data_IF_803434229289
#
_entry.id   IF_803434229289
#
_cell.length_a   1.000
_cell.length_b   1.000
_cell.length_c   1.000
_cell.angle_alpha   90.00
_cell.angle_beta   90.00
_cell.angle_gamma   90.00
#
_symmetry.space_group_name_H-M   'P 1'
#
loop_
_entity.id
_entity.type
_entity.pdbx_description
1 polymer ?
#
# COMPACT_ATOMS: atom_id res chain seq x y z
N UNK A 1 -37.75 52.34 41.52
CA UNK A 1 -37.65 51.10 41.69
C UNK A 1 -36.03 51.07 41.69
N UNK A 2 -35.02 51.36 43.12
CA UNK A 2 -33.75 51.00 43.04
C UNK A 2 -33.49 49.51 42.82
N UNK A 3 -32.42 49.45 41.73
CA UNK A 3 -31.95 48.04 41.59
C UNK A 3 -30.92 47.51 42.97
N UNK A 4 -31.80 46.13 42.90
CA UNK A 4 -31.08 45.29 44.29
C UNK A 4 -29.41 45.40 44.49
N UNK A 5 -29.17 45.33 43.20
CA UNK A 5 -27.73 45.50 43.41
C UNK A 5 -26.48 46.33 43.81
N UNK A 6 -27.59 47.81 43.20
CA UNK A 6 -26.81 49.24 43.98
C UNK A 6 -26.73 49.55 44.84
N UNK A 7 -27.78 48.82 46.14
CA UNK A 7 -28.33 49.03 47.50
C UNK A 7 -27.19 47.61 48.25
N UNK A 8 -26.72 46.84 47.95
CA UNK A 8 -25.90 45.96 47.98
C UNK A 8 -24.87 45.99 48.29
N UNK A 9 -23.82 46.93 47.28
CA UNK A 9 -22.85 47.40 47.14
C UNK A 9 -22.65 49.02 48.11
N UNK A 10 -23.76 49.48 48.15
CA UNK A 10 -23.68 50.58 48.67
C UNK A 10 -23.49 50.57 50.60
N UNK A 11 -24.14 49.25 50.82
CA UNK A 11 -23.83 48.80 52.27
C UNK A 11 -22.37 48.10 52.25
N UNK A 12 -21.70 47.48 51.34
CA UNK A 12 -20.42 47.41 51.54
C UNK A 12 -19.63 48.41 51.17
N UNK A 13 -19.92 49.43 50.58
CA UNK A 13 -18.97 50.46 50.44
C UNK A 13 -18.96 51.35 51.81
N UNK A 14 -20.09 51.76 52.39
CA UNK A 14 -20.38 52.19 53.59
C UNK A 14 -19.19 51.89 54.80
N UNK A 15 -18.85 50.95 54.45
CA UNK A 15 -18.00 50.36 55.53
C UNK A 15 -16.61 50.46 55.36
N UNK A 16 -15.73 51.18 56.54
CA UNK A 16 -14.64 51.87 56.71
C UNK A 16 -13.55 50.55 55.87
N UNK A 17 -13.13 50.82 55.24
CA UNK A 17 -11.90 49.89 54.12
C UNK A 17 -10.71 49.73 55.44
N UNK A 18 -10.49 50.60 56.36
CA UNK A 18 -9.26 50.40 57.68
C UNK A 18 -9.73 49.91 58.49
N UNK A 19 -10.56 49.33 58.87
CA UNK A 19 -10.51 48.08 59.44
C UNK A 19 -10.70 46.79 59.15
N UNK A 20 -9.93 45.95 60.05
CA UNK A 20 -9.95 44.07 60.03
C UNK A 20 -10.71 43.32 58.76
N UNK A 21 -10.45 42.91 57.92
CA UNK A 21 -11.94 42.19 57.14
C UNK A 21 -13.04 41.37 57.88
N UNK A 22 -12.89 40.68 59.24
CA UNK A 22 -13.11 40.25 59.85
C UNK A 22 -14.47 41.33 60.74
N UNK A 23 -14.12 42.48 61.16
CA UNK A 23 -14.96 43.32 61.52
C UNK A 23 -15.84 43.98 60.52
N UNK A 24 -15.32 44.28 59.48
CA UNK A 24 -16.03 44.41 58.38
C UNK A 24 -16.91 43.71 57.87
N UNK A 25 -16.53 42.19 58.00
CA UNK A 25 -17.88 41.34 57.89
C UNK A 25 -19.14 41.41 59.26
N UNK A 26 -18.73 41.59 60.20
CA UNK A 26 -19.61 42.04 61.49
C UNK A 26 -20.15 42.84 61.64
N UNK A 27 -20.05 44.17 61.06
CA UNK A 27 -20.40 45.60 60.83
C UNK A 27 -21.20 45.26 59.45
N UNK A 28 -20.94 44.44 58.47
CA UNK A 28 -21.71 43.84 57.10
C UNK A 28 -22.97 43.42 57.64
N UNK A 29 -22.93 42.33 58.47
CA UNK A 29 -23.99 41.45 59.10
C UNK A 29 -24.82 42.75 59.86
N UNK A 30 -24.61 43.57 60.71
CA UNK A 30 -25.59 44.50 61.51
C UNK A 30 -25.82 45.49 60.41
N UNK A 31 -25.14 45.93 59.55
CA UNK A 31 -26.07 47.00 58.55
C UNK A 31 -26.60 46.51 57.65
N UNK A 32 -26.42 45.19 57.34
CA UNK A 32 -27.48 44.29 56.74
C UNK A 32 -28.84 43.63 57.46
N UNK A 33 -28.61 43.63 58.50
CA UNK A 33 -29.84 43.74 59.54
C UNK A 33 -30.74 45.15 59.73
N UNK A 34 -30.07 46.22 59.97
CA UNK A 34 -30.62 47.58 59.88
C UNK A 34 -31.23 47.95 58.87
N UNK A 35 -30.99 47.27 57.13
CA UNK A 35 -31.23 47.74 56.26
C UNK A 35 -32.52 47.25 55.84
N UNK A 36 -32.64 45.88 56.32
CA UNK A 36 -33.74 45.02 56.50
C UNK A 36 -34.87 45.33 56.93
N UNK A 37 -34.27 46.04 58.38
CA UNK A 37 -35.38 46.39 58.71
C UNK A 37 -36.17 48.14 58.80
N UNK A 38 -35.25 48.77 58.16
CA UNK A 38 -36.16 49.72 57.00
C UNK A 38 -36.49 49.48 56.33
N UNK A 39 -36.16 48.61 55.53
CA UNK A 39 -36.86 48.63 54.14
C UNK A 39 -38.36 47.90 54.47
N UNK A 40 -38.43 46.72 55.74
CA UNK A 40 -39.76 46.24 56.20
C UNK A 40 -40.40 47.15 57.03
N UNK A 41 -40.39 48.35 57.42
CA UNK A 41 -40.49 49.28 58.28
C UNK A 41 -42.04 49.69 57.30
N UNK A 42 -41.56 50.42 56.04
CA UNK A 42 -43.34 50.66 55.26
C UNK A 42 -44.17 49.43 54.98
N UNK A 43 -44.19 48.32 55.27
CA UNK A 43 -44.92 47.36 54.86
C UNK A 43 -45.28 46.79 55.90
N UNK A 44 -45.16 47.44 56.93
CA UNK A 44 -46.16 46.84 58.74
C UNK A 44 -47.05 48.36 59.17
N UNK A 45 -46.53 49.27 58.56
CA UNK A 45 -46.98 50.71 58.99
C UNK A 45 -48.97 50.40 58.55
N UNK A 46 -49.43 49.34 58.02
CA UNK A 46 -50.99 49.31 57.98
C UNK A 46 -51.51 48.04 58.32
N UNK A 47 -50.90 47.40 59.31
CA UNK A 47 -51.60 46.29 59.66
C UNK A 47 -52.27 45.81 61.09
N UNK A 48 -52.87 45.67 61.14
CA UNK A 48 -54.15 45.78 62.78
C UNK A 48 -53.76 44.96 63.13
N UNK A 49 -53.36 45.37 64.54
CA UNK A 49 -52.86 45.24 65.68
C UNK A 49 -51.11 45.75 66.05
N UNK A 50 -50.29 45.83 65.05
CA UNK A 50 -49.38 46.48 64.64
C UNK A 50 -48.63 47.94 65.50
N UNK A 51 -47.71 48.05 66.19
CA UNK A 51 -47.32 49.33 67.17
C UNK A 51 -45.70 49.42 66.54
N UNK A 52 -46.09 50.49 65.80
CA UNK A 52 -44.26 51.07 65.09
C UNK A 52 -43.56 51.42 66.17
N UNK A 53 -43.92 51.79 67.27
CA UNK A 53 -43.20 52.29 68.35
C UNK A 53 -42.71 50.62 68.99
N UNK A 54 -43.31 49.72 69.28
CA UNK A 54 -42.90 48.08 69.56
C UNK A 54 -42.16 47.85 68.83
N UNK A 55 -42.09 48.29 67.71
CA UNK A 55 -41.36 47.54 66.52
C UNK A 55 -39.96 48.10 66.62
N UNK A 56 -39.75 48.97 66.74
CA UNK A 56 -38.45 50.01 66.51
C UNK A 56 -37.83 49.28 67.82
N UNK A 57 -38.61 49.76 68.99
CA UNK A 57 -37.76 48.97 70.29
C UNK A 57 -37.28 47.71 70.26
N UNK A 58 -37.65 46.92 69.58
CA UNK A 58 -37.93 45.38 69.24
C UNK A 58 -36.15 45.36 68.47
N UNK A 59 -36.20 46.15 67.62
CA UNK A 59 -35.80 46.16 66.67
C UNK A 59 -34.50 46.95 66.27
N UNK A 60 -34.53 47.93 67.43
CA UNK A 60 -33.20 48.27 68.05
C UNK A 60 -32.65 47.44 69.23
N UNK A 61 -32.92 46.60 69.82
CA UNK A 61 -32.90 45.68 71.60
C UNK A 61 -32.27 44.47 70.91
N UNK A 62 -32.49 43.66 69.35
CA UNK A 62 -32.15 43.01 68.29
C UNK A 62 -30.90 43.39 67.84
N UNK A 63 -30.88 44.97 67.28
CA UNK A 63 -29.22 44.87 66.74
C UNK A 63 -28.29 44.89 67.59
N UNK A 64 -28.77 45.71 68.97
CA UNK A 64 -28.02 45.93 70.00
C UNK A 64 -27.55 44.14 70.29
N UNK A 65 -28.36 43.11 70.56
CA UNK A 65 -27.87 42.23 70.84
C UNK A 65 -26.71 41.63 69.54
N UNK A 66 -27.32 41.52 68.08
CA UNK A 66 -26.43 41.12 67.09
C UNK A 66 -25.44 42.02 67.19
N UNK A 67 -25.25 43.24 67.48
CA UNK A 67 -23.98 43.62 67.68
C UNK A 67 -22.77 43.18 69.10
N UNK A 68 -23.72 42.78 69.76
CA UNK A 68 -22.89 41.78 70.96
C UNK A 68 -22.99 40.16 70.35
N UNK A 69 -23.48 39.85 69.46
CA UNK A 69 -23.26 38.75 68.64
C UNK A 69 -22.19 38.45 67.92
N UNK A 70 -22.03 39.65 66.91
CA UNK A 70 -21.04 39.71 66.26
C UNK A 70 -19.65 39.81 66.54
N UNK A 71 -19.81 40.44 68.03
CA UNK A 71 -18.28 40.87 68.66
C UNK A 71 -17.73 39.76 69.05
N UNK A 72 -18.51 38.59 70.02
CA UNK A 72 -18.27 37.41 70.34
C UNK A 72 -17.87 36.39 69.27
N UNK A 73 -18.36 36.81 67.75
CA UNK A 73 -18.28 35.77 66.80
C UNK A 73 -16.82 36.21 66.41
N UNK A 74 -16.68 37.21 66.65
CA UNK A 74 -14.96 38.07 66.03
C UNK A 74 -14.04 37.32 67.50
N UNK A 75 -14.44 37.42 68.77
CA UNK A 75 -13.29 36.84 70.19
C UNK A 75 -13.08 35.50 69.88
N UNK A 76 -14.46 34.93 69.29
CA UNK A 76 -14.53 32.97 69.25
C UNK A 76 -13.65 32.64 68.36
N UNK A 77 -13.49 33.90 66.97
CA UNK A 77 -12.78 33.10 65.75
C UNK A 77 -13.50 32.55 64.83
N UNK A 78 -14.67 32.68 65.27
CA UNK A 78 -16.10 31.94 63.80
C UNK A 78 -15.33 32.81 62.54
N UNK A 79 -15.16 34.12 63.24
CA UNK A 79 -15.95 35.15 61.27
C UNK A 79 -14.27 34.84 61.00
N UNK A 80 -13.43 34.31 61.90
CA UNK A 80 -12.06 34.61 60.89
C UNK A 80 -12.27 32.85 60.39
N UNK A 81 -12.71 32.07 60.55
CA UNK A 81 -12.94 30.58 59.24
C UNK A 81 -13.70 30.72 58.30
N UNK A 82 -14.37 32.10 58.07
CA UNK A 82 -15.19 32.88 57.07
C UNK A 82 -13.87 33.31 56.19
N UNK A 83 -12.52 34.26 56.37
CA UNK A 83 -11.60 34.13 55.64
C UNK A 83 -10.28 33.27 55.81
N UNK A 84 -10.37 32.31 56.56
CA UNK A 84 -9.62 31.12 56.44
C UNK A 84 -10.17 30.49 54.63
N UNK A 85 -9.40 30.62 54.28
CA UNK A 85 -9.47 29.62 52.88
C UNK A 85 -9.09 28.44 53.50
N UNK A 86 -9.41 27.54 53.52
CA UNK A 86 -9.61 25.96 54.23
C UNK A 86 -8.28 25.25 54.31
N UNK A 87 -7.44 26.01 55.09
CA UNK A 87 -6.06 25.07 55.43
C UNK A 87 -6.20 24.14 56.08
N UNK A 88 -7.25 23.83 56.87
CA UNK A 88 -7.53 23.09 58.06
C UNK A 88 -8.59 21.94 57.54
N UNK A 89 -8.99 21.88 56.34
CA UNK A 89 -9.56 20.92 55.83
C UNK A 89 -8.24 20.67 54.78
N UNK A 90 -6.96 20.05 54.95
CA UNK A 90 -6.57 19.72 54.49
C UNK A 90 -6.54 19.38 52.84
N UNK A 91 -6.20 20.11 52.13
CA UNK A 91 -6.52 19.50 50.85
C UNK A 91 -5.19 18.59 50.53
N UNK A 92 -5.49 17.20 50.81
CA UNK A 92 -4.94 16.11 50.98
C UNK A 92 -3.49 16.51 49.47
N UNK A 93 -2.81 16.83 49.64
CA UNK A 93 -1.96 17.68 48.64
C UNK A 93 -1.48 16.54 47.53
N UNK A 94 -1.08 15.24 48.33
CA UNK A 94 -1.54 13.90 47.61
C UNK A 94 -2.64 13.84 47.04
N UNK A 95 -3.88 13.85 47.23
CA UNK A 95 -4.91 13.32 46.49
C UNK A 95 -5.30 14.60 45.48
N UNK A 96 -4.93 15.73 45.85
CA UNK A 96 -5.03 17.04 44.03
C UNK A 96 -3.79 16.67 43.76
N UNK A 97 -2.27 16.06 43.34
CA UNK A 97 -1.69 16.13 42.81
C UNK A 97 -1.82 14.94 41.85
N UNK A 98 -2.27 13.99 42.79
CA UNK A 98 -2.98 12.16 42.10
C UNK A 98 -3.91 12.52 41.14
N UNK A 99 -4.83 13.46 41.61
CA UNK A 99 -6.34 13.60 40.56
C UNK A 99 -4.88 14.44 39.38
N UNK A 100 -4.46 15.03 39.52
CA UNK A 100 -3.89 15.85 38.53
C UNK A 100 -3.02 14.81 37.19
N UNK A 101 -2.21 14.14 38.22
CA UNK A 101 -1.54 13.40 37.79
C UNK A 101 -2.24 12.03 36.65
N UNK A 102 -3.43 11.75 37.13
CA UNK A 102 -4.24 10.62 36.41
C UNK A 102 -5.35 11.64 35.44
N UNK A 103 -5.76 12.77 35.52
CA UNK A 103 -6.12 13.34 34.27
C UNK A 103 -4.73 13.97 33.07
N UNK A 104 -3.62 13.87 33.58
CA UNK A 104 -3.22 13.96 32.73
C UNK A 104 -2.89 12.48 31.70
N UNK A 105 -2.77 11.08 32.61
CA UNK A 105 -2.91 9.76 32.06
C UNK A 105 -3.89 9.90 31.22
N UNK A 106 -5.30 10.17 31.61
CA UNK A 106 -6.34 10.35 31.14
C UNK A 106 -6.45 10.74 29.54
N UNK A 107 -5.75 11.96 29.55
CA UNK A 107 -5.35 12.60 28.38
C UNK A 107 -4.35 11.52 27.45
N UNK A 108 -3.32 11.29 27.95
CA UNK A 108 -2.08 10.51 27.61
C UNK A 108 -2.92 9.17 26.85
N UNK A 109 -3.54 8.56 27.44
CA UNK A 109 -4.13 7.07 26.80
C UNK A 109 -5.24 7.60 26.42
N UNK A 110 -5.90 8.71 25.84
CA UNK A 110 -7.10 8.66 24.67
C UNK A 110 -6.24 9.61 23.59
N UNK A 111 -5.23 9.79 23.73
CA UNK A 111 -4.42 10.03 22.43
C UNK A 111 -3.51 9.16 21.95
N UNK A 112 -3.06 8.15 22.77
CA UNK A 112 -2.89 6.53 22.18
C UNK A 112 -3.73 6.13 21.73
N UNK A 113 -4.93 5.84 22.17
CA UNK A 113 -5.95 5.35 21.92
C UNK A 113 -6.43 5.86 20.57
N UNK A 114 -6.92 7.02 20.14
CA UNK A 114 -6.73 7.62 18.77
C UNK A 114 -5.85 7.08 17.87
N UNK A 115 -4.43 7.16 18.28
CA UNK A 115 -3.53 6.93 17.36
C UNK A 115 -3.55 5.13 16.94
N UNK A 116 -3.79 4.38 17.82
CA UNK A 116 -3.97 2.74 18.03
C UNK A 116 -5.78 3.16 16.90
N UNK A 117 -6.50 3.75 16.42
CA UNK A 117 -7.67 3.12 16.07
C UNK A 117 -7.11 4.19 14.65
N UNK A 118 -6.63 5.24 14.55
CA UNK A 118 -6.15 5.56 13.29
C UNK A 118 -4.96 4.39 12.43
N UNK A 119 -4.44 3.67 13.65
CA UNK A 119 -3.24 2.93 12.76
C UNK A 119 -4.21 1.58 12.72
N UNK A 120 -4.90 1.40 13.11
CA UNK A 120 -5.90 0.14 12.78
C UNK A 120 -6.88 -0.20 11.69
N UNK A 121 -7.40 1.57 11.56
CA UNK A 121 -8.07 1.68 10.39
C UNK A 121 -7.24 1.79 9.24
N UNK A 122 -5.90 2.39 9.04
CA UNK A 122 -4.92 2.41 8.21
C UNK A 122 -4.78 1.07 7.69
N UNK A 123 -4.56 -0.05 8.40
CA UNK A 123 -4.18 -1.46 8.14
C UNK A 123 -5.51 -2.13 7.28
N UNK A 124 -6.50 -1.71 7.83
CA UNK A 124 -7.65 -2.14 7.34
C UNK A 124 -7.72 -2.08 5.98
N UNK A 125 -7.53 -0.60 5.80
CA UNK A 125 -7.92 -0.11 4.45
C UNK A 125 -6.82 -0.39 3.18
N UNK A 126 -5.53 -0.51 3.67
CA UNK A 126 -4.51 -0.82 2.86
C UNK A 126 -4.54 -2.40 2.73
N UNK A 127 -5.14 -3.28 3.33
CA UNK A 127 -5.72 -4.73 3.19
C UNK A 127 -6.70 -4.80 2.36
N UNK A 128 -7.57 -3.87 2.19
CA UNK A 128 -8.88 -3.95 1.68
C UNK A 128 -7.98 -3.19 0.17
N UNK A 129 -7.38 -2.19 0.11
CA UNK A 129 -6.73 -1.98 -1.31
C UNK A 129 -6.30 -3.10 -1.69
N UNK A 130 -5.07 -3.73 -1.02
CA UNK A 130 -4.22 -4.98 -1.47
C UNK A 130 -5.11 -5.84 -2.13
N UNK A 131 -6.70 -6.27 -1.43
CA UNK A 131 -7.50 -7.53 -1.55
C UNK A 131 -7.72 -6.78 -3.38
N UNK A 132 -8.53 -5.79 -3.28
CA UNK A 132 -9.19 -5.16 -4.44
C UNK A 132 -8.16 -4.79 -5.20
N UNK A 133 -6.86 -4.34 -5.01
CA UNK A 133 -5.88 -4.27 -6.23
C UNK A 133 -5.65 -5.50 -6.84
N UNK A 134 -4.99 -6.67 -5.82
CA UNK A 134 -4.66 -7.99 -6.63
C UNK A 134 -6.14 -8.79 -7.09
N UNK A 135 -7.56 -8.06 -7.10
CA UNK A 135 -8.29 -9.03 -8.00
C UNK A 135 -8.65 -8.33 -9.26
N UNK A 136 -8.39 -6.74 -8.87
CA UNK A 136 -8.04 -6.33 -10.34
C UNK A 136 -6.92 -6.23 -11.49
N UNK A 137 -5.64 -6.74 -10.69
CA UNK A 137 -4.59 -7.28 -11.07
C UNK A 137 -4.74 -8.58 -11.84
N UNK A 138 -5.36 -9.21 -11.03
CA UNK A 138 -5.56 -10.89 -11.61
C UNK A 138 -6.39 -11.17 -12.66
N UNK A 139 -7.08 -10.03 -12.98
CA UNK A 139 -8.09 -9.53 -13.99
C UNK A 139 -7.63 -8.86 -15.06
N UNK A 140 -6.69 -8.11 -15.11
CA UNK A 140 -5.93 -7.57 -15.95
C UNK A 140 -4.87 -8.42 -16.51
N UNK A 141 -4.11 -8.92 -16.00
CA UNK A 141 -2.87 -9.68 -15.65
C UNK A 141 -3.00 -11.13 -16.18
N UNK A 142 -4.57 -11.23 -16.75
CA UNK A 142 -4.64 -12.37 -18.15
C UNK A 142 -3.83 -12.45 -19.01
N UNK A 143 -2.39 -12.74 -18.88
CA UNK A 143 -1.73 -12.69 -20.39
C UNK A 143 -1.11 -11.07 -20.42
N UNK A 144 -0.26 -10.78 -20.37
CA UNK A 144 0.76 -9.91 -21.12
C UNK A 144 2.00 -10.06 -20.10
N UNK A 145 2.91 -10.98 -20.31
CA UNK A 145 4.19 -10.38 -19.58
C UNK A 145 5.12 -9.44 -20.57
N UNK A 146 4.76 -7.84 -20.05
CA UNK A 146 5.46 -7.09 -20.69
C UNK A 146 7.34 -7.37 -20.40
N UNK A 147 7.79 -6.93 -21.46
CA UNK A 147 9.20 -7.16 -21.37
C UNK A 147 10.08 -6.33 -20.27
N UNK A 148 9.28 -5.49 -19.63
CA UNK A 148 9.70 -4.33 -18.75
C UNK A 148 10.02 -5.46 -17.18
N UNK A 149 9.76 -6.05 -16.72
CA UNK A 149 10.04 -7.17 -15.69
C UNK A 149 10.83 -7.07 -15.55
N UNK A 150 11.92 -7.54 -16.71
CA UNK A 150 13.55 -8.04 -16.46
C UNK A 150 14.73 -6.54 -15.99
N UNK A 151 14.29 -5.39 -16.01
CA UNK A 151 15.20 -4.60 -15.74
C UNK A 151 15.90 -4.31 -14.63
N UNK A 152 15.28 -4.66 -13.05
CA UNK A 152 15.37 -5.24 -11.96
C UNK A 152 16.39 -6.14 -11.51
N UNK A 153 16.34 -7.37 -12.60
CA UNK A 153 16.67 -8.46 -12.41
C UNK A 153 18.50 -8.59 -12.11
N UNK A 154 18.79 -9.47 -11.19
CA UNK A 154 20.18 -9.62 -11.13
C UNK A 154 20.73 -9.88 -12.51
N UNK A 155 20.05 -10.92 -13.34
CA UNK A 155 20.19 -11.61 -14.59
C UNK A 155 19.96 -11.13 -15.77
N UNK A 156 19.83 -9.59 -15.48
CA UNK A 156 18.83 -8.63 -17.06
C UNK A 156 19.67 -8.79 -17.90
N UNK A 157 21.41 -8.54 -18.08
CA UNK A 157 21.83 -9.10 -18.78
C UNK A 157 22.18 -9.92 -19.89
N UNK A 158 21.64 -11.27 -18.99
CA UNK A 158 21.50 -12.42 -19.65
C UNK A 158 20.35 -12.38 -20.30
N UNK A 159 19.32 -12.06 -20.04
CA UNK A 159 17.82 -11.97 -20.18
C UNK A 159 17.64 -11.09 -21.46
N UNK A 160 18.63 -9.97 -21.14
CA UNK A 160 18.65 -8.69 -22.83
C UNK A 160 19.44 -9.80 -23.59
N UNK A 161 20.30 -10.43 -23.19
CA UNK A 161 21.20 -11.16 -24.39
C UNK A 161 20.61 -12.26 -24.82
N UNK A 162 19.14 -12.70 -25.77
CA UNK A 162 18.48 -13.74 -25.51
C UNK A 162 18.50 -14.13 -27.44
N UNK A 163 19.34 -14.71 -27.75
CA UNK A 163 19.38 -15.09 -29.21
C UNK A 163 18.00 -15.27 -30.28
N UNK A 164 17.78 -14.75 -31.42
CA UNK A 164 17.16 -14.50 -32.70
C UNK A 164 17.08 -16.05 -32.38
N UNK A 165 16.26 -17.36 -32.07
CA UNK A 165 16.10 -18.51 -32.42
C UNK A 165 15.48 -18.40 -33.70
N UNK A 166 14.37 -17.91 -34.07
CA UNK A 166 13.32 -17.93 -35.65
C UNK A 166 14.14 -17.73 -36.55
N UNK A 167 15.40 -16.67 -36.59
CA UNK A 167 16.06 -16.39 -37.40
C UNK A 167 17.08 -17.54 -37.98
N UNK A 168 17.36 -18.15 -36.90
CA UNK A 168 18.14 -19.08 -37.00
C UNK A 168 17.76 -20.37 -37.77
N UNK A 169 16.15 -20.47 -37.52
CA UNK A 169 15.02 -21.78 -37.99
C UNK A 169 15.36 -21.15 -39.56
N UNK A 170 14.91 -19.74 -39.48
CA UNK A 170 14.85 -19.18 -41.28
C UNK A 170 16.21 -19.85 -42.07
N UNK A 171 17.36 -19.60 -41.19
CA UNK A 171 18.45 -19.99 -41.97
C UNK A 171 18.79 -21.28 -41.91
N UNK A 172 18.58 -22.47 -41.49
CA UNK A 172 18.58 -23.17 -41.37
C UNK A 172 17.58 -24.26 -42.88
N UNK A 173 16.52 -23.36 -42.71
CA UNK A 173 15.22 -23.81 -44.68
C UNK A 173 16.36 -23.01 -45.45
N UNK A 174 16.90 -22.43 -45.40
CA UNK A 174 17.78 -21.52 -46.62
C UNK A 174 18.59 -22.28 -46.96
N UNK A 175 19.59 -23.08 -46.12
CA UNK A 175 20.52 -24.14 -46.43
C UNK A 175 19.88 -25.85 -46.81
N UNK A 176 18.62 -26.09 -46.29
CA UNK A 176 18.27 -26.79 -47.10
C UNK A 176 17.97 -26.40 -48.52
N UNK A 177 16.93 -25.33 -49.05
CA UNK A 177 16.90 -24.84 -49.98
C UNK A 177 17.96 -25.06 -50.82
N UNK A 178 19.23 -24.33 -50.58
CA UNK A 178 20.62 -24.97 -50.98
C UNK A 178 21.01 -25.44 -51.45
N UNK A 179 21.08 -26.72 -50.32
CA UNK A 179 21.46 -28.32 -50.62
C UNK A 179 20.73 -29.48 -51.68
N UNK A 180 19.33 -28.45 -51.71
CA UNK A 180 18.13 -28.90 -53.01
C UNK A 180 18.65 -28.88 -53.75
N UNK A 181 19.32 -27.26 -53.94
CA UNK A 181 19.83 -26.97 -55.40
C UNK A 181 21.11 -27.64 -56.16
N UNK A 182 22.31 -27.86 -55.28
CA UNK A 182 22.70 -28.96 -55.01
C UNK A 182 22.98 -30.08 -55.44
N UNK A 183 21.95 -30.38 -54.97
CA UNK A 183 21.45 -31.90 -55.58
C UNK A 183 21.25 -32.56 -56.84
N UNK A 184 19.95 -31.30 -57.35
CA UNK A 184 19.52 -31.49 -58.60
C UNK A 184 20.79 -30.70 -59.98
N UNK A 185 21.60 -30.04 -59.72
CA UNK A 185 22.84 -29.75 -60.25
C UNK A 185 23.68 -31.02 -60.25
N UNK A 186 24.43 -31.52 -59.35
CA UNK A 186 24.99 -32.44 -59.59
C UNK A 186 23.81 -33.86 -59.72
N UNK A 187 22.86 -34.59 -59.98
CA UNK A 187 21.86 -35.18 -60.47
C UNK A 187 21.92 -34.94 -61.87
N UNK A 188 21.52 -33.68 -62.53
CA UNK A 188 21.72 -33.25 -63.99
C UNK A 188 23.40 -33.21 -64.78
N UNK A 189 24.14 -32.81 -63.80
CA UNK A 189 25.26 -33.21 -64.45
C UNK A 189 25.69 -34.76 -64.57
N UNK A 190 25.36 -35.55 -63.93
CA UNK A 190 25.69 -37.36 -63.81
C UNK A 190 24.34 -37.52 -65.11
N UNK A 191 23.19 -37.54 -65.17
CA UNK A 191 22.15 -37.54 -66.47
C UNK A 191 23.08 -37.15 -67.70
N UNK A 192 23.40 -35.96 -67.73
CA UNK A 192 24.23 -35.33 -68.83
C UNK A 192 25.55 -35.90 -69.50
N UNK A 193 26.38 -36.56 -68.40
CA UNK A 193 27.44 -37.51 -68.41
C UNK A 193 27.18 -38.46 -68.97
N UNK A 194 26.29 -39.46 -68.57
CA UNK A 194 25.46 -40.93 -68.30
C UNK A 194 25.36 -40.97 -70.04
N UNK A 195 24.34 -39.94 -70.59
CA UNK A 195 23.99 -39.48 -71.99
C UNK A 195 24.94 -39.46 -72.95
N UNK A 196 25.97 -38.95 -72.68
CA UNK A 196 27.12 -38.68 -73.44
C UNK A 196 28.08 -40.09 -73.61
N UNK A 197 27.76 -40.78 -72.61
CA UNK A 197 28.78 -41.88 -72.80
C UNK A 197 27.68 -43.03 -73.17
N UNK A 198 26.44 -43.03 -73.47
CA UNK A 198 25.47 -43.89 -74.49
C UNK A 198 26.07 -43.75 -75.65
N UNK A 199 26.21 -42.49 -75.98
CA UNK A 199 26.31 -42.05 -77.28
C UNK A 199 27.67 -42.37 -78.10
N UNK A 200 28.50 -41.93 -77.13
CA UNK A 200 29.86 -42.31 -77.21
C UNK A 200 29.50 -43.92 -77.71
N UNK A 201 29.03 -44.64 -76.27
CA UNK A 201 29.34 -46.34 -76.89
C UNK A 201 28.58 -46.48 -78.22
N UNK A 202 27.70 -46.16 -78.26
CA UNK A 202 26.72 -46.41 -79.58
C UNK A 202 27.56 -45.95 -80.76
N UNK A 203 27.71 -45.08 -81.12
CA UNK A 203 29.00 -44.43 -82.39
C UNK A 203 30.55 -45.01 -82.59
N UNK A 204 30.83 -45.56 -81.19
CA UNK A 204 32.27 -46.64 -81.42
C UNK A 204 31.48 -48.21 -81.49
N UNK A 205 30.27 -48.13 -81.22
CA UNK A 205 29.88 -49.65 -81.76
C UNK A 205 29.44 -50.02 -83.55
N UNK A 206 28.92 -48.61 -84.10
CA UNK A 206 28.59 -48.66 -85.19
C UNK A 206 29.64 -48.40 -86.06
N UNK A 207 30.66 -47.59 -85.56
CA UNK A 207 31.96 -47.66 -86.34
C UNK A 207 32.46 -49.05 -86.15
N UNK A 208 32.55 -49.63 -85.33
CA UNK A 208 32.89 -50.97 -85.02
C UNK A 208 32.27 -51.96 -86.01
N UNK A 209 30.67 -52.11 -85.80
CA UNK A 209 29.82 -52.62 -87.19
C UNK A 209 30.25 -52.35 -88.68
N UNK A 210 30.37 -51.24 -88.92
CA UNK A 210 31.07 -50.90 -90.28
C UNK A 210 32.44 -51.57 -90.67
N UNK A 211 33.39 -51.35 -89.78
CA UNK A 211 34.88 -51.63 -90.12
C UNK A 211 34.51 -53.60 -89.97
N UNK A 212 34.07 -54.20 -89.24
CA UNK A 212 33.68 -55.66 -89.47
C UNK A 212 32.97 -56.05 -90.59
N UNK A 213 31.75 -55.13 -90.86
CA UNK A 213 31.27 -55.53 -92.03
C UNK A 213 32.00 -55.31 -93.34
N UNK A 214 32.78 -54.14 -93.52
CA UNK A 214 33.44 -53.84 -94.42
C UNK A 214 35.29 -54.51 -94.66
N UNK A 215 35.74 -55.24 -93.75
CA UNK A 215 36.61 -56.28 -93.30
C UNK A 215 36.15 -57.84 -93.38
N UNK A 216 34.86 -57.90 -93.73
CA UNK A 216 34.47 -59.17 -93.82
C UNK A 216 33.87 -59.69 -95.16
N UNK A 217 33.48 -58.55 -95.59
CA UNK A 217 32.46 -58.22 -96.71
C UNK A 217 33.57 -57.72 -97.63
N UNK A 218 34.39 -57.02 -97.83
CA UNK A 218 35.49 -56.91 -98.80
C UNK A 218 36.25 -57.90 -99.01
N UNK A 219 36.43 -59.41 -97.99
CA UNK A 219 37.04 -60.67 -98.48
C UNK A 219 36.21 -61.26 -99.33
N UNK A 220 36.08 -61.11 -100.37
CA UNK A 220 35.52 -62.29 -101.49
C UNK A 220 36.37 -63.57 -101.44
N UNK A 221 35.87 -64.37 -101.48
CA UNK A 221 36.25 -66.05 -101.41
C UNK A 221 37.49 -66.45 -101.24
N UNK A 222 38.92 -65.92 -100.52
CA UNK A 222 40.44 -65.73 -100.42
C UNK A 222 40.49 -66.89 -99.84
N UNK A 223 41.57 -67.44 -100.20
CA UNK A 223 42.02 -68.68 -98.97
C UNK A 223 42.47 -68.13 -97.98
N UNK A 224 42.42 -67.16 -97.01
CA UNK A 224 42.79 -66.55 -95.56
C UNK A 224 41.39 -66.95 -94.64
N UNK A 225 40.29 -66.74 -95.41
CA UNK A 225 38.94 -67.01 -94.46
C UNK A 225 38.82 -68.82 -93.94
N UNK A 226 40.09 -69.52 -94.53
CA UNK A 226 39.95 -70.78 -93.98
C UNK A 226 40.76 -71.35 -92.66
N UNK A 227 41.83 -70.36 -93.09
CA UNK A 227 42.72 -70.31 -91.48
C UNK A 227 42.00 -69.26 -90.36
N UNK A 228 41.26 -68.47 -90.43
CA UNK A 228 40.54 -67.62 -89.66
C UNK A 228 39.24 -68.92 -88.70
N UNK A 229 38.80 -69.30 -89.78
CA UNK A 229 37.59 -70.54 -89.54
C UNK A 229 38.18 -71.51 -88.48
N UNK A 230 39.28 -72.01 -88.67
CA UNK A 230 39.76 -72.71 -87.98
C UNK A 230 40.17 -72.27 -86.27
N UNK A 231 40.43 -70.91 -86.15
CA UNK A 231 40.89 -70.57 -84.58
C UNK A 231 39.84 -70.46 -84.13
N UNK A 232 38.69 -69.93 -84.63
CA UNK A 232 37.32 -70.27 -84.16
C UNK A 232 36.28 -71.59 -83.27
N UNK A 233 36.55 -72.33 -84.22
CA UNK A 233 36.18 -73.83 -83.53
C UNK A 233 37.00 -74.62 -82.61
N UNK A 234 38.22 -74.07 -81.57
CA UNK A 234 38.94 -74.53 -80.57
C UNK A 234 38.79 -73.43 -79.68
N UNK A 235 37.34 -73.39 -78.91
CA UNK A 235 37.58 -73.46 -77.60
C UNK A 235 36.28 -74.01 -76.74
N UNK A 236 36.30 -75.49 -75.79
CA UNK A 236 35.17 -75.76 -75.38
C UNK A 236 34.31 -75.49 -74.76
N UNK A 237 33.03 -75.54 -74.23
CA UNK A 237 31.96 -75.40 -73.71
C UNK A 237 32.72 -76.18 -72.51
N UNK A 238 32.76 -75.47 -70.70
CA UNK A 238 32.76 -76.16 -69.55
C UNK A 238 32.69 -74.75 -68.66
N UNK A 239 31.31 -74.52 -68.39
CA UNK A 239 30.50 -75.44 -67.26
C UNK A 239 31.04 -74.88 -65.89
N UNK A 240 30.22 -74.09 -65.20
CA UNK A 240 30.61 -73.84 -63.23
C UNK A 240 31.26 -72.36 -63.03
N UNK A 241 31.41 -72.23 -62.19
CA UNK A 241 30.43 -71.81 -60.86
C UNK A 241 30.15 -69.96 -60.44
N UNK A 242 29.55 -69.51 -60.22
CA UNK A 242 28.60 -68.49 -59.13
C UNK A 242 29.57 -68.40 -58.42
N UNK A 243 29.61 -66.99 -57.52
CA UNK A 243 29.75 -66.93 -55.88
C UNK A 243 29.58 -65.42 -55.83
N UNK A 244 28.94 -64.73 -55.02
CA UNK A 244 29.13 -63.09 -54.19
C UNK A 244 30.21 -63.00 -53.99
N UNK A 245 30.39 -61.23 -53.91
CA UNK A 245 30.42 -60.52 -52.59
C UNK A 245 29.82 -59.21 -53.22
#
# INVERSE_FOLDING_TARGET
MTSRSETVEELCRSISVNIAERKRLGCLLLSSFQFSVQKLEPFLRGTEGFSLESFRAKASSLSEELKHFADRLESDGTLQKCFEDSEGRAPDLSLETSVAEMKEYITKFSLERQSWDQLLLHYQEEAEEIISRGSTETKNTEVEVEPTAYLGSSQSEVLNTKPDYQKILQNQNKVFDCMELVMDELQGSMKQLHAFMEESTQCLQKVSVQLGKRSTQQLDPSPARKLLKLQLRKQPSTRCSKSCQ
#
